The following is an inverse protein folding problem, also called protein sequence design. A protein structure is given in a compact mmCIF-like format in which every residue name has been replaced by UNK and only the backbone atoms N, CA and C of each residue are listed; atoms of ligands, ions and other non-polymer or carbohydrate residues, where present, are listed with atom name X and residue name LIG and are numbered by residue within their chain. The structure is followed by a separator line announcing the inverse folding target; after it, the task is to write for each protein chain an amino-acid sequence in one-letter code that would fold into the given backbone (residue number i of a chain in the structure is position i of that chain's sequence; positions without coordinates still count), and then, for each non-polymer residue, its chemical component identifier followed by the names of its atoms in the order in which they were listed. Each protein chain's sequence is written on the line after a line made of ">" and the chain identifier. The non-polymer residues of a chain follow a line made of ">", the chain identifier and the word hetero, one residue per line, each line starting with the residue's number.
data_IF_748765620789
#
_entry.id   IF_748765620789
#
_cell.length_a   1.000
_cell.length_b   1.000
_cell.length_c   1.000
_cell.angle_alpha   90.00
_cell.angle_beta   90.00
_cell.angle_gamma   90.00
#
_symmetry.space_group_name_H-M   'P 1'
#
loop_
_entity.id
_entity.type
_entity.pdbx_description
1 polymer ?
#
# COMPACT_ATOMS: atom_id res chain seq x y z
N UNK A 1 -2.14 10.25 14.36
CA UNK A 1 -3.41 9.39 14.73
C UNK A 1 -3.02 8.86 12.85
N UNK A 2 -2.97 7.59 12.17
CA UNK A 2 -2.86 7.55 10.86
C UNK A 2 -4.77 7.77 9.99
N UNK A 3 -3.78 8.46 9.10
CA UNK A 3 -5.23 9.12 8.42
C UNK A 3 -6.52 7.94 7.99
N UNK A 4 -7.81 8.03 8.76
CA UNK A 4 -8.85 7.43 8.35
C UNK A 4 -9.05 7.08 7.04
N UNK A 5 -8.67 8.23 6.07
CA UNK A 5 -8.42 7.72 4.34
C UNK A 5 -8.03 6.73 4.04
N UNK A 6 -6.56 6.60 4.59
CA UNK A 6 -5.81 5.54 4.01
C UNK A 6 -6.10 3.78 4.58
N UNK A 7 -6.54 4.30 6.10
CA UNK A 7 -7.20 3.29 6.63
C UNK A 7 -8.31 2.33 6.09
N UNK A 8 -9.48 2.89 5.89
CA UNK A 8 -10.91 2.82 4.91
C UNK A 8 -10.45 2.25 3.60
N UNK A 9 -9.57 3.22 2.57
CA UNK A 9 -9.42 2.85 1.27
C UNK A 9 -8.69 1.28 1.51
N UNK A 10 -7.57 1.29 2.08
CA UNK A 10 -6.63 0.30 2.15
C UNK A 10 -7.36 -1.53 3.05
N UNK A 11 -8.85 -1.10 4.00
CA UNK A 11 -9.53 -2.27 4.07
C UNK A 11 -10.23 -2.88 3.25
N UNK A 12 -10.71 -1.86 1.82
CA UNK A 12 -11.64 -2.22 0.61
C UNK A 12 -10.11 -3.25 -0.50
N UNK A 13 -9.05 -3.03 -0.01
CA UNK A 13 -8.25 -4.01 -1.51
C UNK A 13 -8.49 -5.75 -0.40
N UNK A 14 -8.52 -6.31 -1.90
CA UNK A 14 -8.29 -7.63 -1.24
C UNK A 14 -7.49 -8.10 -1.42
N UNK A 15 -6.87 -9.26 -0.35
CA UNK A 15 -5.61 -9.87 0.61
C UNK A 15 -5.17 -10.09 -0.81
N UNK A 16 -5.60 -10.67 -2.33
CA UNK A 16 -4.70 -11.13 -3.19
C UNK A 16 -4.09 -10.03 -3.99
N UNK A 17 -4.46 -8.53 -3.93
CA UNK A 17 -3.92 -7.56 -4.46
C UNK A 17 -2.65 -6.68 -3.68
N UNK A 18 -2.92 -6.97 -1.99
CA UNK A 18 -1.78 -6.49 -1.14
C UNK A 18 -0.64 -7.00 -1.51
N UNK A 19 0.01 -8.29 -2.18
CA UNK A 19 1.43 -8.37 -2.31
C UNK A 19 1.60 -7.74 -3.98
N UNK A 20 0.90 -7.52 -4.65
CA UNK A 20 0.82 -6.58 -6.26
C UNK A 20 1.24 -5.28 -5.44
N UNK A 21 0.69 -4.49 -4.81
CA UNK A 21 1.01 -3.14 -3.77
C UNK A 21 2.17 -2.78 -3.28
N UNK A 22 2.63 -4.10 -2.42
CA UNK A 22 3.81 -3.96 -1.76
C UNK A 22 4.88 -4.39 -2.79
N UNK A 23 4.96 -4.99 -3.85
CA UNK A 23 5.68 -5.11 -4.88
C UNK A 23 6.44 -3.25 -5.21
N UNK A 24 5.35 -2.64 -5.79
CA UNK A 24 5.33 -1.25 -6.39
C UNK A 24 6.34 -0.83 -5.25
N UNK A 25 5.49 -0.69 -3.70
CA UNK A 25 6.74 0.15 -3.13
C UNK A 25 8.15 -0.37 -2.61
N UNK A 26 8.02 -1.49 -2.44
CA UNK A 26 9.80 -2.21 -2.37
C UNK A 26 10.52 -2.01 -3.37
N UNK A 27 9.83 -2.06 -5.25
CA UNK A 27 10.83 -1.77 -5.68
C UNK A 27 11.03 -0.18 -6.38
N UNK A 28 9.80 0.83 -5.34
CA UNK A 28 10.54 2.11 -5.49
C UNK A 28 11.45 2.48 -4.34
N UNK A 29 11.64 1.79 -3.63
CA UNK A 29 12.42 2.17 -2.18
C UNK A 29 11.87 2.70 -1.25
N UNK A 30 10.81 2.42 -1.58
CA UNK A 30 9.36 3.26 -0.34
C UNK A 30 9.61 2.55 0.98
N UNK A 31 9.68 1.45 1.00
CA UNK A 31 9.37 1.16 2.27
C UNK A 31 10.62 0.98 3.15
N UNK A 32 10.43 1.21 4.47
CA UNK A 32 11.91 0.73 5.45
C UNK A 32 12.29 -0.48 5.46
N UNK A 33 13.69 -0.89 5.72
CA UNK A 33 13.98 -2.28 6.21
C UNK A 33 13.65 -2.93 6.54
N UNK A 34 12.81 -2.76 7.63
CA UNK A 34 11.78 -3.54 8.67
C UNK A 34 10.24 -4.20 7.84
N UNK A 35 10.32 -3.63 6.92
CA UNK A 35 8.93 -3.67 6.05
C UNK A 35 9.16 -4.44 4.98
N UNK A 36 10.48 -3.84 4.39
CA UNK A 36 11.14 -4.86 3.32
C UNK A 36 11.46 -6.51 3.74
N UNK A 37 11.79 -6.21 5.44
CA UNK A 37 11.85 -7.49 5.86
C UNK A 37 10.55 -8.46 5.83
N UNK A 38 9.75 -8.20 6.35
CA UNK A 38 8.51 -8.30 6.66
C UNK A 38 7.62 -8.97 5.15
N UNK A 39 7.79 -7.80 4.03
CA UNK A 39 7.42 -8.68 2.39
C UNK A 39 8.42 -9.60 2.00
N UNK A 40 9.38 -9.50 2.24
CA UNK A 40 10.57 -11.12 2.10
C UNK A 40 9.92 -12.04 2.51
N UNK A 41 10.08 -11.83 3.66
CA UNK A 41 9.11 -13.29 4.62
C UNK A 41 7.82 -13.35 3.63
N UNK A 42 6.91 -12.63 4.04
CA UNK A 42 5.85 -13.03 3.35
C UNK A 42 6.11 -13.80 1.80
N UNK A 43 6.52 -13.22 1.07
CA UNK A 43 7.23 -13.63 -0.72
C UNK A 43 7.30 -15.47 -0.42
N UNK A 44 8.20 -15.25 0.60
CA UNK A 44 9.37 -16.66 0.29
C UNK A 44 8.25 -17.83 0.96
N UNK A 45 7.40 -16.88 2.62
CA UNK A 45 6.99 -18.28 3.25
C UNK A 45 5.30 -18.18 3.99
N UNK A 46 4.95 -16.83 3.03
CA UNK A 46 3.32 -16.80 3.35
C UNK A 46 3.16 -15.99 4.71
N UNK A 47 1.86 -15.65 4.33
CA UNK A 47 1.30 -14.38 5.40
C UNK A 47 1.40 -15.04 7.22
N UNK A 48 0.81 -16.60 6.66
CA UNK A 48 0.82 -17.39 8.27
C UNK A 48 2.48 -17.44 9.04
N UNK A 49 3.41 -16.66 7.81
CA UNK A 49 4.63 -17.10 8.78
C UNK A 49 5.37 -15.98 9.95
N UNK A 50 3.99 -14.65 9.68
CA UNK A 50 4.50 -13.83 10.38
C UNK A 50 4.20 -13.88 11.81
N UNK A 51 5.26 -13.42 12.51
CA UNK A 51 4.73 -12.96 14.21
C UNK A 51 4.17 -12.13 14.39
N UNK A 52 3.58 -12.19 15.71
CA UNK A 52 2.47 -10.96 16.47
C UNK A 52 2.45 -9.97 16.05
N UNK A 53 4.07 -9.95 16.26
CA UNK A 53 4.63 -8.36 16.14
C UNK A 53 4.56 -7.79 14.69
N UNK A 54 5.12 -8.81 13.78
CA UNK A 54 5.33 -8.74 12.55
C UNK A 54 3.97 -8.39 11.44
N UNK A 55 2.81 -9.45 12.05
CA UNK A 55 1.24 -9.63 11.76
C UNK A 55 0.69 -7.73 11.76
N UNK A 56 0.74 -7.07 13.08
CA UNK A 56 0.31 -6.01 13.32
C UNK A 56 1.06 -4.74 12.89
N UNK A 57 2.07 -4.75 12.78
CA UNK A 57 3.27 -4.21 11.24
C UNK A 57 2.51 -4.00 9.94
N UNK A 58 2.62 -5.19 9.19
CA UNK A 58 1.65 -5.49 8.16
C UNK A 58 0.60 -5.12 8.47
N UNK A 59 -0.62 -5.20 8.89
CA UNK A 59 -1.77 -4.66 9.30
C UNK A 59 -1.93 -3.38 9.10
N UNK A 60 -1.48 -2.43 9.97
CA UNK A 60 -1.54 -0.83 10.72
C UNK A 60 -0.46 -0.26 9.97
N UNK A 61 0.73 -0.67 9.45
CA UNK A 61 2.08 -0.21 9.06
C UNK A 61 1.76 -0.53 7.24
N UNK A 62 1.57 -1.80 6.70
CA UNK A 62 1.56 -1.45 5.70
C UNK A 62 0.67 -1.86 4.31
N UNK A 63 -0.30 -2.12 5.23
CA UNK A 63 -1.56 -2.50 4.40
C UNK A 63 -1.77 -0.64 4.02
N UNK A 64 -2.48 0.39 5.02
CA UNK A 64 -2.24 1.74 4.82
C UNK A 64 -1.68 2.41 3.19
N UNK A 65 -0.34 1.86 3.23
CA UNK A 65 0.83 2.39 2.68
C UNK A 65 0.02 2.02 0.98
N UNK A 66 -0.92 0.99 0.94
CA UNK A 66 -1.36 0.35 -0.26
C UNK A 66 -2.18 1.55 -1.39
N UNK A 67 -2.72 2.34 -0.39
CA UNK A 67 -3.11 3.36 -0.89
C UNK A 67 -2.37 4.28 -1.00
N UNK A 68 -2.64 5.48 -1.92
CA UNK A 68 -2.07 6.95 -2.19
C UNK A 68 -2.96 7.61 -2.58
N UNK A 69 -2.95 9.02 -2.10
CA UNK A 69 -4.48 10.01 -2.77
C UNK A 69 -3.93 10.75 -3.81
N UNK A 70 -4.91 10.98 -4.45
CA UNK A 70 -4.79 11.37 -6.00
C UNK A 70 -4.56 13.37 -5.59
N UNK A 71 -3.46 13.52 -6.47
CA UNK A 71 -2.75 14.75 -6.13
C UNK A 71 -3.92 15.87 -6.75
N UNK A 72 -5.07 15.66 -7.46
CA UNK A 72 -5.97 16.25 -7.94
C UNK A 72 -6.67 17.32 -6.99
N UNK A 73 -6.76 18.43 -6.93
CA UNK A 73 -7.13 19.30 -6.17
C UNK A 73 -9.01 19.10 -5.60
N UNK A 74 -9.35 18.19 -4.83
CA UNK A 74 -10.66 18.14 -4.49
C UNK A 74 -10.91 16.73 -4.88
N UNK A 75 -10.20 15.80 -5.64
CA UNK A 75 -10.49 14.54 -6.01
C UNK A 75 -10.14 13.52 -5.16
N UNK A 76 -11.50 12.41 -4.31
CA UNK A 76 -11.33 12.09 -3.29
C UNK A 76 -11.02 10.61 -3.68
N UNK A 77 -10.59 9.94 -4.40
CA UNK A 77 -10.59 8.98 -5.14
C UNK A 77 -9.26 8.61 -4.57
N UNK A 78 -8.75 7.14 -4.56
CA UNK A 78 -7.55 6.54 -4.41
C UNK A 78 -6.64 6.38 -5.81
N UNK A 79 -5.14 6.50 -5.17
CA UNK A 79 -4.76 5.97 -6.49
C UNK A 79 -3.94 4.63 -5.94
N UNK A 80 -3.62 3.66 -6.66
CA UNK A 80 -2.30 3.07 -6.34
C UNK A 80 -1.46 3.14 -6.28
N UNK A 81 0.02 2.36 -4.98
CA UNK A 81 0.58 3.52 -4.42
C UNK A 81 1.48 3.80 -5.67
N UNK A 82 2.63 4.98 -5.30
CA UNK A 82 3.49 5.31 -6.33
C UNK A 82 3.07 6.16 -7.50
N UNK A 83 1.64 6.36 -7.54
CA UNK A 83 1.15 7.09 -8.72
C UNK A 83 0.29 8.39 -7.85
N UNK A 84 0.88 9.01 -8.67
CA UNK A 84 0.54 10.95 -8.60
C UNK A 84 -1.36 10.90 -8.83
N UNK A 85 -1.32 10.47 -9.42
CA UNK A 85 -3.20 10.43 -10.09
C UNK A 85 -3.89 9.05 -10.31
N UNK A 86 -4.88 9.61 -9.91
CA UNK A 86 -6.55 7.72 -9.59
C UNK A 86 -6.73 7.90 -11.38
N UNK A 87 -6.86 6.43 -11.60
CA UNK A 87 -7.66 5.84 -13.17
C UNK A 87 -7.86 7.18 -13.68
N UNK A 88 -8.48 8.17 -13.42
CA UNK A 88 -9.71 9.56 -14.00
C UNK A 88 -8.58 10.25 -14.42
N UNK A 89 -7.67 10.84 -13.41
CA UNK A 89 -7.04 11.77 -13.74
C UNK A 89 -5.69 11.37 -14.41
N UNK A 90 -4.98 9.85 -14.33
CA UNK A 90 -4.02 9.51 -14.97
C UNK A 90 -4.05 10.10 -16.23
N UNK A 91 -5.25 9.80 -16.47
CA UNK A 91 -5.71 9.98 -18.23
C UNK A 91 -5.98 11.33 -18.54
N UNK A 92 -5.98 12.66 -17.98
CA UNK A 92 -5.99 13.80 -18.23
C UNK A 92 -5.12 14.14 -17.92
N UNK A 93 -3.88 14.06 -16.80
CA UNK A 93 -2.98 14.34 -16.53
C UNK A 93 -1.37 13.77 -16.67
N UNK A 94 -1.55 12.63 -16.58
CA UNK A 94 -0.71 11.36 -16.19
C UNK A 94 0.72 11.85 -17.45
N UNK A 95 1.61 12.34 -17.31
CA UNK A 95 2.53 12.46 -18.10
C UNK A 95 3.23 11.56 -18.76
#
# INVERSE_FOLDING_TARGET
>A
MADPFFENEASKIPLTEIPERLETLYEAGSMSEIERGIYRQIKERGLSSLSTNQRWHFDNGMIPQCVQRCSFPGCSRPCYPEQEYCDMHEIEYGR
#
